data_IF_667427521135
#
_entry.id   IF_667427521135
#
_cell.length_a   1.000
_cell.length_b   1.000
_cell.length_c   1.000
_cell.angle_alpha   90.00
_cell.angle_beta   90.00
_cell.angle_gamma   90.00
#
_symmetry.space_group_name_H-M   'P 1'
#
loop_
_entity.id
_entity.type
_entity.pdbx_description
1 polymer ?
#
# COMPACT_ATOMS: atom_id res chain seq x y z
N UNK A 1 9.75 -13.85 14.98
CA UNK A 1 10.02 -13.47 13.60
C UNK A 1 10.32 -15.25 12.30
N UNK A 2 9.58 -15.06 11.60
CA UNK A 2 9.50 -16.12 10.59
C UNK A 2 10.48 -15.85 9.27
N UNK A 3 11.54 -16.82 8.91
CA UNK A 3 12.40 -16.67 8.18
C UNK A 3 12.26 -17.77 6.60
N UNK A 4 12.33 -16.66 5.20
CA UNK A 4 12.43 -18.36 4.10
C UNK A 4 13.58 -17.73 3.86
N UNK A 5 14.10 -18.91 2.42
CA UNK A 5 14.99 -18.69 1.94
C UNK A 5 14.80 -17.82 0.49
N UNK A 6 13.42 -17.31 0.37
CA UNK A 6 12.95 -16.37 -0.60
C UNK A 6 12.45 -15.58 0.06
N UNK A 7 11.97 -14.00 -1.06
CA UNK A 7 11.16 -13.33 -0.30
C UNK A 7 10.16 -13.23 -0.41
N UNK A 8 9.35 -13.98 0.43
CA UNK A 8 8.06 -14.15 0.70
C UNK A 8 7.05 -13.28 1.71
N UNK A 9 7.35 -12.22 2.07
CA UNK A 9 7.25 -11.04 2.98
C UNK A 9 7.50 -9.97 2.39
N UNK A 10 6.76 -9.00 1.47
CA UNK A 10 6.80 -7.82 0.80
C UNK A 10 6.14 -6.33 0.77
N UNK A 11 4.91 -6.62 0.43
CA UNK A 11 3.64 -6.18 -0.27
C UNK A 11 2.65 -6.47 0.64
N UNK A 12 1.37 -5.68 0.48
CA UNK A 12 0.46 -5.72 1.33
C UNK A 12 0.05 -5.19 1.97
N UNK A 13 0.76 -5.77 3.45
CA UNK A 13 0.28 -5.82 4.79
C UNK A 13 -1.11 -5.31 5.26
N UNK A 14 -2.07 -6.34 4.82
CA UNK A 14 -3.85 -6.27 4.87
C UNK A 14 -3.90 -6.60 6.31
N UNK A 15 -4.55 -6.01 7.28
CA UNK A 15 -5.08 -6.63 8.47
C UNK A 15 -6.49 -7.02 8.53
N UNK A 16 -7.05 -8.27 8.35
CA UNK A 16 -8.39 -8.64 8.52
C UNK A 16 -8.75 -8.94 9.93
N UNK A 17 -9.48 -7.98 10.20
CA UNK A 17 -9.82 -7.80 12.12
C UNK A 17 -10.88 -8.34 12.28
N UNK A 18 -11.52 -8.91 11.30
CA UNK A 18 -12.84 -9.95 11.91
C UNK A 18 -12.09 -11.08 12.17
N UNK A 19 -11.26 -11.59 11.28
CA UNK A 19 -10.47 -12.60 11.46
C UNK A 19 -9.04 -13.14 12.05
N UNK A 20 -8.38 -12.05 12.40
CA UNK A 20 -7.23 -11.70 13.01
C UNK A 20 -6.32 -12.25 12.26
N UNK A 21 -6.35 -11.96 11.10
CA UNK A 21 -5.25 -12.63 9.87
C UNK A 21 -4.66 -11.32 9.12
N UNK A 22 -3.79 -11.72 9.03
CA UNK A 22 -2.89 -10.31 8.09
C UNK A 22 -2.67 -10.95 6.80
N UNK A 23 -3.13 -10.51 5.64
CA UNK A 23 -2.69 -11.04 4.48
C UNK A 23 -1.37 -10.16 3.63
N UNK A 24 -0.47 -11.04 2.84
CA UNK A 24 0.49 -9.83 2.27
C UNK A 24 1.05 -10.84 1.11
N UNK A 25 2.24 -10.39 0.32
CA UNK A 25 2.23 -10.58 -0.94
C UNK A 25 3.94 -10.84 -0.62
N UNK A 26 4.53 -11.81 -1.43
CA UNK A 26 5.95 -12.23 -1.74
C UNK A 26 6.00 -10.80 -2.54
N UNK A 27 7.46 -10.46 -2.79
CA UNK A 27 7.81 -10.01 -4.22
C UNK A 27 8.04 -11.24 -5.25
N UNK A 28 7.87 -10.75 -6.94
CA UNK A 28 7.53 -11.50 -7.74
C UNK A 28 8.63 -12.56 -7.98
N UNK A 29 8.24 -13.79 -8.25
CA UNK A 29 8.77 -15.20 -8.05
C UNK A 29 8.16 -15.75 -9.37
N UNK A 30 9.54 -16.07 -10.37
CA UNK A 30 8.53 -16.47 -11.16
C UNK A 30 7.93 -15.58 -12.06
N UNK A 31 7.99 -14.73 -12.45
CA UNK A 31 6.52 -13.66 -12.96
C UNK A 31 5.12 -13.56 -12.35
N UNK A 32 5.89 -14.11 -11.11
CA UNK A 32 4.04 -13.82 -10.43
C UNK A 32 3.89 -13.86 -8.51
N UNK A 33 3.63 -12.57 -7.66
CA UNK A 33 3.54 -12.82 -6.27
C UNK A 33 2.50 -13.72 -5.66
N UNK A 34 3.16 -14.35 -4.46
CA UNK A 34 2.34 -15.32 -4.07
C UNK A 34 1.81 -14.50 -2.87
N UNK A 35 0.40 -14.61 -2.39
CA UNK A 35 -0.49 -14.31 -1.79
C UNK A 35 -0.59 -14.76 -0.51
N UNK A 36 -0.53 -14.85 0.52
CA UNK A 36 0.06 -16.02 2.06
C UNK A 36 -0.85 -14.63 2.70
N UNK A 37 -1.17 -16.04 4.13
CA UNK A 37 -2.18 -15.45 4.98
C UNK A 37 -1.17 -15.57 6.65
N UNK A 38 -0.85 -14.74 7.50
CA UNK A 38 -0.91 -15.22 8.57
C UNK A 38 -1.59 -15.33 9.80
N UNK A 39 -2.61 -15.97 10.35
CA UNK A 39 -2.74 -16.28 11.68
C UNK A 39 -2.66 -15.69 12.67
N UNK A 40 -2.89 -14.70 13.09
CA UNK A 40 -2.53 -13.88 14.56
C UNK A 40 -2.85 -14.62 15.77
N UNK A 41 -3.78 -15.82 15.54
CA UNK A 41 -3.32 -16.83 16.76
C UNK A 41 -2.66 -17.34 17.09
N UNK A 42 -2.24 -18.08 15.91
CA UNK A 42 -2.04 -19.68 15.56
C UNK A 42 -0.16 -18.70 15.05
N UNK A 43 0.22 -17.92 15.09
CA UNK A 43 1.42 -17.66 13.92
C UNK A 43 1.94 -18.57 13.08
N UNK A 44 0.73 -19.01 12.23
CA UNK A 44 1.22 -20.10 10.88
C UNK A 44 0.82 -18.87 9.83
N UNK A 45 1.69 -19.15 8.80
CA UNK A 45 1.77 -18.55 7.99
C UNK A 45 1.17 -19.72 6.54
N UNK A 46 -0.04 -19.37 6.47
CA UNK A 46 -0.25 -20.35 4.82
C UNK A 46 -0.32 -19.76 3.69
N UNK A 47 -0.65 -20.12 2.04
CA UNK A 47 -1.23 -19.22 1.32
C UNK A 47 -2.41 -19.16 1.22
N UNK A 48 -2.70 -17.83 0.75
CA UNK A 48 -4.29 -17.51 0.10
C UNK A 48 -4.86 -18.41 -0.46
N UNK A 49 -6.06 -18.44 -0.45
CA UNK A 49 -6.93 -19.15 -1.58
C UNK A 49 -7.52 -18.29 -2.18
N UNK A 50 -7.43 -18.11 -3.32
CA UNK A 50 -8.38 -17.02 -4.47
C UNK A 50 -9.06 -18.06 -5.60
N UNK A 51 -10.22 -17.93 -5.91
CA UNK A 51 -11.02 -18.64 -6.68
C UNK A 51 -10.64 -18.11 -8.20
N UNK A 52 -9.98 -17.10 -8.57
CA UNK A 52 -9.38 -16.64 -9.38
C UNK A 52 -7.74 -16.38 -9.34
N UNK A 53 -6.62 -16.21 -10.13
CA UNK A 53 -5.25 -16.08 -9.96
C UNK A 53 -5.42 -14.17 -10.17
N UNK A 54 -4.80 -13.42 -8.80
CA UNK A 54 -4.85 -12.60 -8.67
C UNK A 54 -2.82 -12.10 -9.02
N UNK A 55 -2.83 -11.64 -10.64
CA UNK A 55 -1.35 -11.68 -10.61
C UNK A 55 -1.55 -10.50 -10.13
N UNK A 56 0.35 -10.63 -10.00
CA UNK A 56 1.01 -9.61 -9.29
C UNK A 56 0.35 -8.69 -8.57
N UNK A 57 -0.08 -9.40 -7.47
CA UNK A 57 -0.98 -8.42 -6.44
C UNK A 57 -0.04 -8.05 -4.78
N UNK A 58 -0.22 -6.82 -5.29
CA UNK A 58 0.79 -5.28 -4.65
C UNK A 58 0.00 -5.10 -3.23
N UNK A 59 -0.42 -3.74 -3.14
CA UNK A 59 -1.12 -3.33 -1.83
C UNK A 59 -2.45 -3.52 -1.95
N UNK A 60 -3.22 -3.40 -0.95
CA UNK A 60 -4.20 -3.61 -0.79
C UNK A 60 -5.08 -2.77 0.74
N UNK A 61 -6.02 -3.19 0.92
CA UNK A 61 -7.03 -3.28 1.87
C UNK A 61 -7.53 -3.41 2.54
N UNK A 62 -8.45 -3.90 3.55
CA UNK A 62 -9.92 -4.46 4.56
C UNK A 62 -10.57 -3.96 4.33
N UNK A 63 -11.74 -3.58 3.69
CA UNK A 63 -12.91 -3.04 4.09
C UNK A 63 -14.20 -3.84 3.93
N UNK A 64 -15.44 -3.63 5.21
CA UNK A 64 -16.66 -4.61 4.76
C UNK A 64 -16.61 -5.79 4.98
N UNK A 65 -15.86 -6.34 5.44
CA UNK A 65 -15.45 -8.01 5.58
C UNK A 65 -15.01 -8.72 4.05
N UNK A 66 -14.18 -7.88 3.15
CA UNK A 66 -13.71 -7.88 1.73
C UNK A 66 -12.67 -7.71 2.08
N UNK A 67 -11.47 -8.37 1.47
CA UNK A 67 -9.81 -8.04 1.38
C UNK A 67 -9.93 -7.51 -0.22
N UNK A 68 -9.61 -6.57 -0.51
CA UNK A 68 -9.08 -5.66 -1.65
C UNK A 68 -7.18 -6.12 -2.16
N UNK A 69 -7.16 -5.71 -2.97
CA UNK A 69 -6.10 -5.81 -3.94
C UNK A 69 -5.54 -5.17 -4.67
N UNK A 70 -4.54 -4.16 -4.79
CA UNK A 70 -4.15 -3.63 -6.40
C UNK A 70 -3.14 -4.67 -6.72
N UNK A 71 -3.44 -5.12 -8.07
CA UNK A 71 -2.48 -5.93 -8.87
C UNK A 71 -1.87 -5.10 -10.16
N UNK A 72 -0.68 -5.22 -10.73
CA UNK A 72 0.03 -5.08 -11.70
C UNK A 72 0.01 -5.56 -12.59
N UNK A 73 -0.87 -6.87 -12.80
CA UNK A 73 -0.93 -7.53 -13.75
C UNK A 73 0.17 -7.69 -14.31
N UNK A 74 0.24 -8.32 -15.59
CA UNK A 74 1.35 -8.45 -16.75
C UNK A 74 1.08 -8.16 -18.20
N UNK A 75 2.10 -8.47 -18.95
CA UNK A 75 1.78 -8.68 -20.33
C UNK A 75 0.27 -9.34 -21.05
N UNK A 76 -0.06 -10.28 -19.85
CA UNK A 76 -0.96 -11.03 -20.25
C UNK A 76 -2.27 -10.92 -19.97
N UNK A 77 -2.38 -10.24 -18.51
CA UNK A 77 -3.53 -9.83 -17.50
C UNK A 77 -3.71 -8.24 -17.16
N UNK A 78 -4.33 -7.58 -17.54
CA UNK A 78 -4.57 -6.59 -17.69
C UNK A 78 -4.70 -6.08 -15.85
N UNK A 79 -4.05 -5.17 -15.42
CA UNK A 79 -3.54 -4.39 -14.27
C UNK A 79 -5.68 -4.61 -13.72
N UNK A 80 -5.63 -4.66 -12.30
CA UNK A 80 -6.77 -4.31 -11.89
C UNK A 80 -6.95 -4.24 -10.18
N UNK A 81 -8.24 -3.30 -9.51
CA UNK A 81 -8.63 -4.28 -8.18
C UNK A 81 -9.14 -4.84 -8.35
N UNK A 82 -9.00 -5.87 -7.48
CA UNK A 82 -10.01 -7.59 -7.15
C UNK A 82 -10.74 -7.37 -6.04
N UNK A 83 -11.68 -7.91 -5.53
CA UNK A 83 -12.05 -8.23 -4.00
C UNK A 83 -12.48 -9.65 -4.45
N UNK A 84 -11.69 -10.20 -2.63
CA UNK A 84 -11.31 -11.63 -2.63
C UNK A 84 -12.68 -11.09 -0.93
N UNK A 85 -13.26 -12.43 -0.83
CA UNK A 85 -13.83 -12.83 0.59
C UNK A 85 -13.31 -13.67 0.81
N UNK A 86 -12.43 -13.21 2.00
CA UNK A 86 -11.69 -14.44 2.96
C UNK A 86 -11.73 -15.39 3.60
N UNK A 87 -13.30 -15.56 3.66
CA UNK A 87 -13.61 -16.47 4.16
C UNK A 87 -14.04 -17.94 3.16
N UNK A 88 -14.16 -17.65 2.09
CA UNK A 88 -14.53 -18.32 0.76
C UNK A 88 -13.70 -18.61 -0.05
N UNK A 89 -12.47 -17.71 -0.90
CA UNK A 89 -11.69 -16.93 -1.45
C UNK A 89 -12.19 -16.70 -2.56
N UNK A 90 -13.68 -16.73 -2.43
CA UNK A 90 -14.28 -15.92 -3.73
C UNK A 90 -13.84 -14.76 -3.92
N UNK A 91 -13.28 -14.67 -5.46
CA UNK A 91 -12.76 -13.19 -5.75
C UNK A 91 -13.26 -12.79 -7.39
N UNK A 92 -13.19 -11.72 -7.64
CA UNK A 92 -13.86 -11.02 -8.55
C UNK A 92 -12.75 -9.55 -8.72
N UNK A 93 -12.92 -9.35 -10.33
CA UNK A 93 -12.55 -8.05 -10.75
C UNK A 93 -13.45 -6.98 -10.01
N UNK A 94 -13.26 -5.54 -9.38
CA UNK A 94 -13.96 -4.76 -9.24
C UNK A 94 -14.12 -3.69 -10.19
N UNK A 95 -12.50 -3.10 -11.16
CA UNK A 95 -12.73 -2.29 -11.79
C UNK A 95 -10.72 -2.78 -12.62
N UNK A 96 -10.65 -2.59 -13.80
CA UNK A 96 -9.77 -3.01 -14.82
C UNK A 96 -9.64 -1.85 -15.48
N UNK A 97 -9.66 -0.57 -15.58
CA UNK A 97 -10.19 0.56 -16.89
C UNK A 97 -10.57 1.27 -17.16
N UNK A 98 -10.26 2.32 -17.45
CA UNK A 98 -10.81 3.98 -17.81
C UNK A 98 -11.32 3.76 -19.23
N UNK A 99 -12.37 3.85 -19.06
CA UNK A 99 -13.62 3.63 -20.79
C UNK A 99 -12.66 2.83 -21.36
N UNK A 100 -12.12 1.72 -21.23
CA UNK A 100 -11.76 0.73 -21.87
C UNK A 100 -10.21 0.73 -22.08
N UNK A 101 -9.37 2.03 -21.51
CA UNK A 101 -7.85 1.94 -21.35
C UNK A 101 -7.43 1.56 -20.01
N UNK A 102 -6.56 0.10 -19.92
CA UNK A 102 -6.04 -0.18 -19.05
C UNK A 102 -5.48 0.16 -18.07
N UNK A 103 -5.36 0.50 -16.79
CA UNK A 103 -4.61 1.10 -15.72
C UNK A 103 -3.06 0.42 -15.55
N UNK A 104 -2.24 1.76 -15.71
CA UNK A 104 -0.72 1.02 -15.57
C UNK A 104 -0.55 -0.05 -14.85
N UNK A 105 -0.81 0.20 -13.11
CA UNK A 105 -0.18 -0.60 -12.52
C UNK A 105 -0.58 -0.12 -11.11
N UNK A 106 -2.08 -0.31 -10.76
CA UNK A 106 -2.89 -0.45 -9.34
C UNK A 106 -2.10 -0.62 -8.27
N UNK A 107 -1.31 0.16 -7.31
CA UNK A 107 -0.12 -0.28 -6.73
C UNK A 107 -1.01 -0.48 -5.13
N UNK A 108 -1.62 0.74 -4.30
CA UNK A 108 -2.22 0.56 -2.91
C UNK A 108 -3.52 1.36 -3.30
N UNK A 109 -4.53 1.22 -2.42
CA UNK A 109 -6.10 1.17 -1.96
C UNK A 109 -6.14 1.65 -0.68
N UNK A 110 -7.13 2.69 -0.51
CA UNK A 110 -7.22 3.61 0.74
C UNK A 110 -8.82 3.99 0.56
N UNK A 111 -9.72 2.97 1.82
CA UNK A 111 -11.13 3.39 1.58
C UNK A 111 -11.94 4.32 2.45
N UNK A 112 -12.89 5.07 1.91
CA UNK A 112 -13.46 5.95 2.72
C UNK A 112 -14.36 5.75 2.93
N UNK A 113 -15.01 5.80 3.94
CA UNK A 113 -16.90 6.24 3.94
C UNK A 113 -17.51 7.05 4.74
N UNK A 114 -18.42 7.55 3.43
CA UNK A 114 -18.97 8.99 3.80
C UNK A 114 -20.54 8.30 4.40
N UNK A 115 -21.37 9.45 4.48
CA UNK A 115 -23.01 9.22 4.07
C UNK A 115 -23.45 9.04 2.75
N UNK A 116 -22.83 9.21 1.86
CA UNK A 116 -23.11 8.99 0.59
C UNK A 116 -23.16 7.68 -0.07
N UNK A 117 -22.22 7.03 0.83
CA UNK A 117 -21.98 5.43 0.56
C UNK A 117 -20.43 5.54 0.03
N UNK A 118 -19.53 4.36 0.58
CA UNK A 118 -18.00 4.58 0.42
C UNK A 118 -17.49 4.52 -0.96
N UNK A 119 -16.45 5.23 -0.82
CA UNK A 119 -15.61 5.27 -2.10
C UNK A 119 -13.73 4.87 -1.90
N UNK A 120 -13.45 4.10 -2.93
CA UNK A 120 -11.88 4.28 -2.45
C UNK A 120 -10.60 4.98 -3.26
N UNK A 121 -9.29 5.86 -2.85
CA UNK A 121 -9.17 5.93 -3.90
C UNK A 121 -7.38 4.96 -4.11
N UNK A 122 -7.17 4.95 -5.33
CA UNK A 122 -5.60 3.99 -5.34
C UNK A 122 -5.14 4.86 -6.45
N UNK A 123 -3.70 4.44 -6.11
CA UNK A 123 -2.41 5.17 -6.64
C UNK A 123 -2.12 4.05 -8.41
N UNK A 124 -2.24 4.19 -9.35
CA UNK A 124 -2.19 3.65 -10.34
C UNK A 124 -0.42 4.40 -11.03
N UNK A 125 0.11 3.83 -11.08
CA UNK A 125 2.01 4.06 -11.41
C UNK A 125 2.22 3.30 -12.36
N UNK A 126 3.85 3.33 -13.20
CA UNK A 126 4.31 2.83 -14.04
C UNK A 126 5.25 1.70 -13.97
N UNK A 127 5.46 1.78 -12.82
CA UNK A 127 6.42 1.04 -11.75
C UNK A 127 6.45 -0.42 -12.20
N UNK A 128 4.97 -1.21 -12.07
CA UNK A 128 4.79 -2.50 -13.07
C UNK A 128 5.36 -3.03 -14.62
N UNK A 129 5.51 -1.84 -15.24
CA UNK A 129 5.90 -2.00 -16.82
C UNK A 129 7.81 -1.98 -16.50
N UNK A 130 8.08 -0.81 -15.77
CA UNK A 130 9.49 -0.73 -15.67
C UNK A 130 10.05 -1.94 -14.78
N UNK A 131 9.66 -2.31 -13.71
CA UNK A 131 10.45 -3.74 -12.97
C UNK A 131 9.75 -5.08 -13.02
N UNK A 132 8.62 -5.57 -13.18
CA UNK A 132 7.39 -6.47 -13.07
C UNK A 132 7.31 -7.12 -14.17
N UNK A 133 7.28 -6.43 -15.28
CA UNK A 133 6.64 -6.84 -16.62
C UNK A 133 5.76 -6.54 -17.07
N UNK A 134 5.02 -5.83 -16.46
CA UNK A 134 3.35 -5.19 -16.58
C UNK A 134 3.50 -4.46 -18.01
N UNK A 135 2.22 -4.48 -18.30
CA UNK A 135 1.63 -3.65 -19.86
C UNK A 135 2.47 -2.26 -20.44
N UNK A 136 2.75 -1.80 -21.22
CA UNK A 136 3.29 -0.44 -21.43
C UNK A 136 2.07 0.52 -21.07
N UNK A 137 2.47 1.43 -20.02
CA UNK A 137 1.69 2.95 -19.81
C UNK A 137 0.22 3.44 -20.48
N UNK A 138 -0.67 3.87 -20.87
CA UNK A 138 -1.35 4.24 -21.75
C UNK A 138 -2.16 5.27 -20.86
N UNK A 139 -2.32 5.35 -19.79
CA UNK A 139 -3.05 6.19 -19.12
C UNK A 139 -1.33 7.27 -18.58
N UNK A 140 -1.79 8.66 -18.03
CA UNK A 140 -1.18 8.90 -16.99
C UNK A 140 -1.14 8.76 -15.69
N UNK A 141 0.16 8.86 -15.00
CA UNK A 141 0.00 8.18 -13.32
C UNK A 141 -0.87 9.12 -11.95
N UNK A 142 -1.39 8.76 -11.40
CA UNK A 142 -2.74 9.17 -10.76
C UNK A 142 -2.97 8.50 -9.69
N UNK A 143 -3.32 9.72 -8.78
CA UNK A 143 -4.55 8.78 -7.83
C UNK A 143 -5.97 8.86 -8.55
N UNK A 144 -6.86 7.68 -7.97
CA UNK A 144 -7.72 7.51 -9.14
C UNK A 144 -8.48 7.64 -7.89
N UNK A 145 -10.25 7.94 -7.67
CA UNK A 145 -11.08 7.80 -7.07
C UNK A 145 -12.39 6.78 -7.58
N UNK A 146 -12.82 5.95 -6.75
CA UNK A 146 -13.53 5.08 -7.78
C UNK A 146 -15.04 5.18 -6.49
N UNK A 147 -16.01 5.21 -6.76
CA UNK A 147 -17.00 4.81 -5.91
C UNK A 147 -18.02 3.94 -6.50
N UNK A 148 -17.94 2.29 -6.13
CA UNK A 148 -18.81 1.20 -6.43
C UNK A 148 -20.25 1.31 -6.29
N UNK A 149 -20.77 2.46 -5.54
CA UNK A 149 -22.24 2.80 -5.59
C UNK A 149 -22.82 3.62 -6.66
N UNK A 150 -22.09 4.52 -7.65
CA UNK A 150 -22.63 5.29 -8.75
C UNK A 150 -21.59 4.69 -9.68
N UNK A 151 -20.41 3.45 -9.62
CA UNK A 151 -19.77 3.36 -10.77
C UNK A 151 -18.61 4.76 -11.45
N UNK A 152 -18.91 6.11 -10.76
CA UNK A 152 -17.59 6.43 -10.92
C UNK A 152 -16.42 6.80 -10.73
N UNK A 153 -15.93 6.98 -11.67
CA UNK A 153 -14.40 7.12 -11.52
C UNK A 153 -13.76 8.20 -11.91
N UNK A 154 -12.76 8.40 -11.14
CA UNK A 154 -12.49 10.10 -11.72
C UNK A 154 -10.76 9.94 -11.46
N UNK A 155 -9.52 10.46 -12.14
CA UNK A 155 -8.56 11.00 -11.45
C UNK A 155 -8.24 12.53 -10.81
N UNK A 156 -8.00 12.01 -9.53
CA UNK A 156 -8.02 13.04 -8.70
C UNK A 156 -6.70 13.93 -8.43
N UNK A 157 -5.51 13.52 -8.11
CA UNK A 157 -4.23 13.60 -8.15
C UNK A 157 -3.84 12.99 -9.27
N UNK A 158 -2.92 13.89 -10.28
CA UNK A 158 -1.91 13.98 -11.33
C UNK A 158 -0.71 13.75 -10.91
N UNK A 159 -0.08 13.44 -12.23
CA UNK A 159 2.02 13.18 -12.18
C UNK A 159 2.40 14.95 -11.96
N UNK A 160 1.25 15.68 -12.33
CA UNK A 160 1.51 17.08 -12.06
C UNK A 160 1.85 17.48 -10.55
N UNK A 161 1.10 16.94 -9.43
CA UNK A 161 0.88 17.20 -8.53
C UNK A 161 1.69 15.88 -7.33
N UNK A 162 1.92 14.71 -8.07
CA UNK A 162 2.90 13.67 -7.59
C UNK A 162 3.23 12.84 -8.87
N UNK A 163 4.75 12.80 -8.90
CA UNK A 163 5.34 12.19 -9.94
C UNK A 163 4.82 10.94 -10.08
N UNK A 164 5.06 9.88 -8.88
CA UNK A 164 5.01 8.72 -8.96
C UNK A 164 4.07 8.19 -7.73
N UNK A 165 2.88 8.37 -7.65
CA UNK A 165 1.97 8.24 -7.02
C UNK A 165 1.98 6.95 -6.68
N UNK A 166 2.27 6.56 -5.71
CA UNK A 166 3.09 4.65 -5.06
C UNK A 166 1.66 4.37 -3.89
N UNK A 167 1.63 4.77 -2.86
CA UNK A 167 0.59 4.09 -1.70
C UNK A 167 -0.22 5.32 -1.39
N UNK A 168 -1.64 4.92 -0.64
CA UNK A 168 -2.48 5.58 -0.59
C UNK A 168 -3.00 5.54 1.26
N UNK A 169 -3.22 6.23 2.15
CA UNK A 169 -3.80 6.55 3.48
C UNK A 169 -4.38 6.70 3.81
N UNK A 170 -6.00 6.64 4.62
CA UNK A 170 -6.27 7.46 5.12
C UNK A 170 -6.41 8.09 6.44
N UNK A 171 -6.34 8.95 7.20
CA UNK A 171 -6.37 9.03 8.57
C UNK A 171 -7.65 8.44 9.67
N UNK A 172 -7.70 8.11 10.52
CA UNK A 172 -8.83 7.66 11.41
C UNK A 172 -10.40 8.35 11.49
N UNK A 173 -10.45 9.53 11.18
CA UNK A 173 -11.35 10.38 10.98
C UNK A 173 -11.91 10.35 9.69
N UNK A 174 -10.90 9.97 8.45
CA UNK A 174 -11.34 10.02 7.09
C UNK A 174 -11.30 11.28 6.30
N UNK A 175 -10.47 12.38 7.03
CA UNK A 175 -10.51 13.43 6.78
C UNK A 175 -9.45 14.14 6.07
N UNK A 176 -8.25 12.87 5.97
CA UNK A 176 -6.72 13.20 5.40
C UNK A 176 -6.73 12.17 4.86
N UNK A 177 -6.10 12.34 3.78
CA UNK A 177 -5.57 11.51 2.09
C UNK A 177 -3.72 11.87 2.58
N UNK A 178 -3.37 10.66 2.93
CA UNK A 178 -1.79 10.95 2.46
C UNK A 178 -1.22 9.71 1.35
N UNK A 179 0.20 10.33 1.12
CA UNK A 179 0.41 9.84 -0.55
C UNK A 179 1.43 9.55 -0.38
N UNK A 180 2.27 8.77 -0.72
CA UNK A 180 3.82 8.17 -0.76
C UNK A 180 4.22 8.94 -2.35
N UNK A 181 5.58 9.20 -2.74
CA UNK A 181 6.02 9.82 -3.74
C UNK A 181 7.42 8.90 -4.00
N UNK A 182 7.65 7.93 -5.03
CA UNK A 182 8.54 7.12 -5.05
C UNK A 182 9.70 7.35 -5.96
N UNK A 183 9.62 8.61 -6.58
CA UNK A 183 9.94 8.94 -7.84
C UNK A 183 11.91 8.97 -8.06
N UNK A 184 12.25 8.56 -6.85
CA UNK A 184 13.80 8.31 -7.09
C UNK A 184 13.98 6.77 -7.65
N UNK A 185 13.31 5.62 -7.94
CA UNK A 185 12.88 4.56 -8.09
C UNK A 185 12.63 4.83 -9.92
N UNK A 186 11.83 5.85 -10.03
CA UNK A 186 12.08 5.83 -12.27
C UNK A 186 13.37 6.13 -12.50
N UNK A 187 13.56 5.55 -13.85
CA UNK A 187 14.62 5.30 -14.73
C UNK A 187 14.90 6.66 -15.37
N UNK A 188 16.15 7.08 -15.33
CA UNK A 188 16.45 8.44 -15.64
C UNK A 188 16.05 9.04 -14.61
N UNK A 189 15.62 9.22 -13.38
CA UNK A 189 15.82 10.16 -12.62
C UNK A 189 17.08 9.99 -11.82
N UNK A 190 18.46 10.81 -12.09
CA UNK A 190 19.27 10.85 -11.16
C UNK A 190 19.24 11.65 -9.75
N UNK A 191 19.31 10.39 -8.54
CA UNK A 191 18.74 10.71 -7.41
C UNK A 191 20.00 11.79 -6.84
N UNK A 192 20.89 11.57 -7.31
CA UNK A 192 22.26 13.15 -6.97
C UNK A 192 22.19 13.82 -7.50
N UNK A 193 20.88 14.40 -8.85
CA UNK A 193 21.18 15.56 -9.18
C UNK A 193 19.63 15.99 -8.77
N UNK A 194 19.14 15.71 -7.82
CA UNK A 194 17.31 15.27 -8.28
C UNK A 194 17.06 16.88 -7.76
N UNK A 195 16.30 17.55 -8.98
CA UNK A 195 15.73 18.89 -8.82
C UNK A 195 14.04 18.02 -8.90
N UNK A 196 13.89 16.99 -9.97
CA UNK A 196 12.32 16.65 -10.30
C UNK A 196 11.59 15.67 -9.36
N UNK A 197 11.93 14.97 -8.69
CA UNK A 197 11.74 14.36 -7.79
C UNK A 197 11.66 14.55 -6.38
N UNK A 198 10.60 13.84 -5.22
CA UNK A 198 10.70 13.91 -4.12
C UNK A 198 10.65 12.67 -3.56
N UNK A 199 11.29 11.92 -2.40
CA UNK A 199 11.09 10.88 -1.93
C UNK A 199 10.04 11.37 -0.67
N UNK A 200 8.77 11.84 -0.95
CA UNK A 200 8.36 12.96 -0.33
C UNK A 200 6.63 12.04 -0.03
N UNK A 201 6.24 12.63 1.30
CA UNK A 201 5.41 11.83 2.09
C UNK A 201 4.04 12.72 1.65
N UNK A 202 3.35 13.13 0.69
CA UNK A 202 2.27 14.30 0.61
C UNK A 202 1.10 14.03 1.33
N UNK A 203 0.18 15.14 1.87
CA UNK A 203 -0.95 14.93 2.65
C UNK A 203 -1.60 16.19 2.08
N UNK A 204 -3.33 15.64 2.07
CA UNK A 204 -4.39 16.26 1.72
C UNK A 204 -5.55 16.43 2.29
N UNK A 205 -5.87 17.32 2.39
CA UNK A 205 -8.15 17.28 2.90
C UNK A 205 -8.93 16.67 2.24
N UNK A 206 -9.21 15.85 2.55
CA UNK A 206 -10.63 15.22 1.86
C UNK A 206 -12.11 16.33 2.07
N UNK A 207 -12.14 17.32 1.48
CA UNK A 207 -13.37 17.82 1.35
C UNK A 207 -14.88 17.21 1.17
N UNK A 208 -15.72 17.88 1.50
CA UNK A 208 -17.23 17.59 1.62
C UNK A 208 -17.24 16.67 -0.08
N UNK A 209 -16.90 17.16 -0.75
CA UNK A 209 -17.54 16.69 -2.44
C UNK A 209 -16.78 15.44 -2.59
N UNK A 210 -15.43 15.10 -1.35
CA UNK A 210 -14.88 13.82 -1.68
C UNK A 210 -13.50 13.76 -2.43
N UNK A 211 -12.96 15.14 -2.65
CA UNK A 211 -12.15 15.63 -2.92
C UNK A 211 -10.74 15.37 -2.43
N UNK A 212 -9.73 15.45 -2.56
CA UNK A 212 -8.44 15.57 -2.09
C UNK A 212 -7.62 17.01 -2.49
N UNK A 213 -8.11 18.02 -1.38
CA UNK A 213 -7.80 19.10 -1.69
C UNK A 213 -6.48 19.94 -0.96
N UNK A 214 -5.91 21.05 -0.86
CA UNK A 214 -4.72 21.51 0.36
C UNK A 214 -3.44 20.88 0.55
N UNK A 215 -2.94 20.53 -0.43
CA UNK A 215 -1.95 19.29 -0.54
C UNK A 215 -0.66 20.36 0.15
N UNK A 216 0.14 19.64 1.06
CA UNK A 216 0.91 19.72 1.96
C UNK A 216 1.79 18.75 1.56
N UNK A 217 3.49 18.92 1.94
CA UNK A 217 4.35 18.41 2.01
C UNK A 217 4.41 18.08 3.67
N UNK A 218 3.92 16.71 4.01
CA UNK A 218 3.95 16.01 5.60
C UNK A 218 5.93 15.58 5.67
N UNK A 219 6.25 14.69 4.98
CA UNK A 219 7.76 14.44 5.68
C UNK A 219 8.27 13.63 4.07
N UNK A 220 9.70 13.57 4.10
CA UNK A 220 10.79 13.23 3.19
C UNK A 220 11.50 11.99 4.23
N UNK A 221 11.40 10.95 2.99
CA UNK A 221 12.45 9.71 3.43
C UNK A 221 14.11 11.00 3.64
N UNK A 222 15.08 9.96 4.99
CA UNK A 222 15.98 10.72 4.65
C UNK A 222 16.96 9.14 3.36
N UNK A 223 16.39 8.51 3.37
CA UNK A 223 17.40 7.52 2.55
C UNK A 223 15.71 6.52 1.98
N UNK A 224 16.25 6.26 0.56
CA UNK A 224 15.42 5.53 -0.38
C UNK A 224 14.27 6.82 -0.10
N UNK A 225 13.05 5.39 -0.62
CA UNK A 225 11.88 6.31 -1.06
C UNK A 225 10.69 5.93 0.20
N UNK A 226 9.67 6.82 0.58
CA UNK A 226 8.36 6.44 1.40
C UNK A 226 7.22 5.50 0.13
N UNK A 227 7.60 4.22 1.28
CA UNK A 227 6.59 2.95 0.12
C UNK A 227 5.34 2.69 0.79
N UNK A 228 5.37 1.57 1.88
CA UNK A 228 3.83 1.03 2.66
C UNK A 228 3.60 2.59 3.31
N UNK A 229 2.60 2.74 3.83
CA UNK A 229 2.15 3.84 4.16
C UNK A 229 0.26 3.32 5.05
N UNK A 230 0.87 3.64 6.76
CA UNK A 230 -0.57 3.50 7.36
C UNK A 230 -0.58 4.29 8.50
N UNK A 231 -1.91 4.69 9.09
CA UNK A 231 -2.06 5.50 10.29
C UNK A 231 -3.17 5.30 11.09
N UNK A 232 -2.00 5.39 12.52
CA UNK A 232 -3.27 4.44 13.24
C UNK A 232 -3.98 5.23 14.13
N UNK A 233 -4.64 4.95 15.13
CA UNK A 233 -5.83 5.39 15.98
C UNK A 233 -5.53 6.94 16.56
N UNK A 234 -4.20 7.34 17.01
CA UNK A 234 -3.65 8.58 17.38
C UNK A 234 -3.43 9.63 16.27
N UNK A 235 -3.41 8.98 15.12
CA UNK A 235 -3.30 9.77 13.66
C UNK A 235 -1.83 9.91 13.64
N UNK A 236 -0.84 8.95 14.17
CA UNK A 236 0.27 8.87 13.51
C UNK A 236 0.40 8.32 12.19
N UNK A 237 1.77 8.60 11.74
CA UNK A 237 1.97 8.13 10.30
C UNK A 237 2.91 7.57 10.30
N UNK A 238 3.04 6.16 10.04
CA UNK A 238 3.90 4.94 9.73
C UNK A 238 4.57 4.93 8.03
N UNK A 239 5.74 5.01 7.86
CA UNK A 239 6.32 4.51 6.89
C UNK A 239 7.45 4.02 6.47
N UNK A 240 6.98 2.78 5.60
CA UNK A 240 8.53 2.46 4.98
C UNK A 240 9.27 2.71 4.42
N UNK A 241 10.65 2.80 4.58
CA UNK A 241 11.76 3.87 3.96
C UNK A 241 12.96 2.85 4.04
N UNK A 242 13.88 3.47 3.19
CA UNK A 242 15.17 2.98 3.41
C UNK A 242 16.24 2.85 4.79
N UNK A 243 16.05 3.02 5.57
CA UNK A 243 16.26 3.14 6.80
C UNK A 243 15.26 1.90 7.74
N UNK A 244 13.88 1.76 7.31
CA UNK A 244 13.05 0.86 8.03
C UNK A 244 11.84 1.56 8.13
N UNK A 245 11.11 1.26 9.05
CA UNK A 245 10.24 1.52 9.34
C UNK A 245 9.83 3.07 10.53
N UNK A 246 9.50 4.09 9.46
CA UNK A 246 9.59 5.45 9.92
C UNK A 246 8.25 5.63 10.58
N UNK A 247 8.14 6.12 12.19
CA UNK A 247 6.82 6.82 12.78
C UNK A 247 6.81 8.19 12.97
N UNK A 248 5.88 8.87 12.52
CA UNK A 248 5.70 10.49 12.65
C UNK A 248 4.46 10.76 13.75
N UNK A 249 4.46 11.82 14.02
CA UNK A 249 3.35 12.37 14.46
C UNK A 249 2.45 13.19 13.85
N UNK A 250 0.96 13.84 14.01
CA UNK A 250 0.34 14.23 13.02
C UNK A 250 0.95 15.80 12.45
N UNK A 251 1.80 16.53 12.71
CA UNK A 251 2.74 17.54 12.82
C UNK A 251 3.82 17.02 11.38
N UNK A 252 4.00 15.27 11.26
CA UNK A 252 5.48 15.41 10.69
C UNK A 252 6.57 14.97 10.96
N UNK A 253 6.57 15.74 12.72
CA UNK A 253 7.78 14.91 13.48
C UNK A 253 8.12 13.39 13.43
N UNK A 254 9.50 13.03 12.80
CA UNK A 254 9.92 11.96 13.85
C UNK A 254 9.69 11.43 15.03
N UNK A 255 8.85 10.43 15.20
CA UNK A 255 9.16 9.83 16.48
C UNK A 255 9.92 8.75 17.20
N UNK A 256 10.04 8.14 15.84
CA UNK A 256 11.16 6.49 15.84
C UNK A 256 11.26 6.05 14.96
N UNK A 257 12.01 4.97 14.98
CA UNK A 257 12.78 4.39 14.09
C UNK A 257 12.80 3.19 14.34
N UNK A 258 12.41 1.36 12.97
CA UNK A 258 12.50 0.29 13.58
C UNK A 258 13.39 0.70 12.20
N UNK A 259 14.83 0.03 13.09
CA UNK A 259 15.87 0.18 12.13
C UNK A 259 16.00 -1.23 10.98
N UNK A 260 16.31 -1.12 9.75
CA UNK A 260 16.64 -1.62 8.45
C UNK A 260 17.42 -2.54 8.94
N UNK A 261 18.31 -1.99 9.64
CA UNK A 261 20.27 -2.78 9.65
C UNK A 261 20.00 -4.10 10.68
N UNK A 262 18.49 -4.15 11.69
CA UNK A 262 17.69 -5.09 12.63
C UNK A 262 16.30 -6.21 11.40
N UNK A 263 15.97 -5.11 10.80
CA UNK A 263 15.04 -6.31 10.79
C UNK A 263 15.29 -6.67 9.28
N UNK A 264 16.52 -6.57 7.92
CA UNK A 264 16.87 -6.91 7.08
C UNK A 264 18.79 -7.18 7.19
N UNK A 265 18.92 -7.94 8.17
CA UNK A 265 20.78 -8.06 8.36
C UNK A 265 21.60 -7.99 7.27
N UNK A 266 20.88 -8.95 6.22
CA UNK A 266 21.76 -9.51 5.00
C UNK A 266 21.12 -9.02 3.91
N UNK A 267 20.72 -7.68 3.60
CA UNK A 267 20.45 -6.41 2.77
C UNK A 267 21.28 -5.04 3.47
N UNK A 268 21.73 -4.99 1.92
CA UNK A 268 22.57 -3.81 2.19
C UNK A 268 21.97 -2.60 2.76
N UNK A 269 22.41 -1.24 3.45
CA UNK A 269 21.74 -0.45 3.46
C UNK A 269 21.33 0.58 2.53
N UNK A 270 19.58 1.19 3.03
CA UNK A 270 19.03 1.79 1.28
C UNK A 270 17.90 0.97 1.17
N UNK A 271 18.27 -0.46 1.02
CA UNK A 271 16.73 -1.82 0.80
C UNK A 271 15.63 -1.54 1.82
N UNK A 272 14.53 -0.55 0.84
CA UNK A 272 13.32 -0.02 1.89
C UNK A 272 12.55 -1.10 2.60
N UNK A 273 12.09 -1.27 3.87
CA UNK A 273 10.61 -1.86 4.29
C UNK A 273 9.29 -1.62 3.14
N UNK A 274 8.88 -2.11 2.00
CA UNK A 274 8.44 -2.20 1.22
C UNK A 274 6.65 -1.82 1.73
N UNK A 275 6.52 -2.54 3.07
CA UNK A 275 5.47 -2.83 3.21
C UNK A 275 5.00 -3.39 4.54
N UNK A 276 3.57 -3.20 5.67
CA UNK A 276 3.71 -3.70 6.69
C UNK A 276 2.44 -3.94 7.16
N UNK A 277 1.84 -4.17 8.14
CA UNK A 277 0.10 -4.38 8.89
C UNK A 277 0.54 -3.73 10.34
N UNK A 278 -0.27 -2.87 10.56
CA UNK A 278 -1.20 -2.24 11.68
C UNK A 278 -2.11 -3.00 12.25
N UNK A 279 -2.04 -4.32 12.92
CA UNK A 279 -3.20 -4.99 13.47
C UNK A 279 -3.46 -4.82 14.66
N UNK A 280 -3.99 -4.01 15.15
CA UNK A 280 -4.00 -3.65 16.72
C UNK A 280 -2.90 -3.55 17.04
N UNK A 281 -2.79 -4.01 18.52
CA UNK A 281 -1.49 -3.91 19.17
C UNK A 281 -0.26 -4.12 18.54
N UNK A 282 -0.47 -5.30 17.01
CA UNK A 282 0.59 -5.87 16.86
C UNK A 282 0.90 -5.00 15.29
N UNK A 283 2.31 -4.74 15.43
CA UNK A 283 2.98 -4.34 14.25
C UNK A 283 3.92 -6.25 13.74
N UNK A 284 3.05 -6.12 12.29
CA UNK A 284 3.65 -7.33 11.02
C UNK A 284 4.55 -6.49 10.17
N UNK A 285 5.73 -6.97 10.27
CA UNK A 285 6.66 -6.22 9.19
C UNK A 285 7.01 -6.82 8.18
N UNK A 286 6.80 -7.05 7.15
CA UNK A 286 7.33 -7.38 5.70
C UNK A 286 9.03 -7.45 5.32
N UNK A 287 9.66 -8.09 5.91
CA UNK A 287 11.03 -7.50 5.65
C UNK A 287 11.86 -8.86 4.47
N UNK A 288 10.89 -8.77 3.48
CA UNK A 288 11.33 -9.73 2.51
C UNK A 288 11.49 -11.06 2.67
N UNK A 289 12.89 -11.33 3.36
CA UNK A 289 13.38 -12.79 3.76
C UNK A 289 12.30 -13.56 5.02
N UNK A 290 11.67 -12.23 5.68
CA UNK A 290 11.50 -12.20 7.34
C UNK A 290 10.30 -11.50 7.21
N UNK A 291 9.38 -12.30 8.47
CA UNK A 291 8.06 -11.60 9.11
C UNK A 291 8.27 -11.19 10.42
N UNK A 292 8.12 -10.10 10.33
CA UNK A 292 8.74 -9.69 12.18
C UNK A 292 6.93 -9.61 12.62
N UNK A 293 6.70 -10.02 13.84
CA UNK A 293 5.71 -9.68 14.35
C UNK A 293 5.82 -9.28 16.11
N UNK A 294 5.64 -7.69 15.95
CA UNK A 294 6.02 -7.42 17.30
C UNK A 294 4.91 -6.74 18.18
N UNK A 295 5.06 -6.74 19.50
CA UNK A 295 3.79 -5.99 20.43
C UNK A 295 4.30 -4.58 20.36
N UNK A 296 3.07 -3.82 19.82
CA UNK A 296 3.27 -2.31 20.54
C UNK A 296 2.98 -1.74 21.56
N UNK A 297 3.41 -0.96 22.28
CA UNK A 297 3.15 -0.24 23.35
C UNK A 297 1.01 -0.25 23.43
N UNK A 298 0.84 0.12 24.66
CA UNK A 298 -0.86 -0.08 25.33
C UNK A 298 -1.29 1.37 24.28
N UNK A 299 -0.38 2.44 24.43
CA UNK A 299 -1.17 3.53 23.32
C UNK A 299 -0.57 3.71 21.85
N UNK A 300 -0.44 2.55 21.34
CA UNK A 300 -0.42 2.69 20.00
C UNK A 300 -1.42 1.88 19.41
N UNK A 301 -2.18 1.70 18.31
CA UNK A 301 -3.42 0.56 17.96
C UNK A 301 -3.94 1.26 16.42
N UNK A 302 -3.58 0.65 15.58
CA UNK A 302 -3.93 0.08 14.26
C UNK A 302 -5.42 0.97 14.37
N UNK A 303 -6.01 0.85 13.47
CA UNK A 303 -7.14 0.91 13.00
C UNK A 303 -8.14 0.25 12.54
N UNK A 304 -8.69 -0.29 13.26
CA UNK A 304 -10.25 -1.61 13.01
C UNK A 304 -11.09 -0.46 12.80
N UNK A 305 -11.64 1.02 13.47
CA UNK A 305 -12.87 1.05 13.49
C UNK A 305 -13.43 1.62 12.46
N UNK A 306 -12.55 1.53 10.95
CA UNK A 306 -13.53 1.98 9.65
C UNK A 306 -13.78 0.74 8.89
N UNK A 307 -13.49 -0.59 9.19
CA UNK A 307 -13.41 -1.73 8.52
C UNK A 307 -14.64 -2.31 9.17
N UNK A 308 -15.12 -1.98 9.93
CA UNK A 308 -16.29 -2.63 10.03
C UNK A 308 -17.78 -2.02 9.81
#
# INVERSE_FOLDING_TARGET
VEERSYSFANEAGIWVSDRDEVWFTSSVINVETIISVLDLKTNIVAAANTSIPIINANGGNFFHGRVYFASDGNATVTPAIYEVNPATGDTKVLINSFFGLPFDGPNDIAWVKTPSGPFLFFADDPLSSLYDGGPVPVLVDAVWRFSPTSHSLVPVISCADILVPNRTAVNAEQTKLYVTDTTTIYPGVDSAANDTGSSGIFVFDINADEWPVNKRLFGLARSGDPDGIKVDDEGRVWTGEGEGIVVRDQSGAVLGLFNTGTLQPDRGVGTPIANFALAGKTLIIEANRRLWTLVLAECVMGTAKFYL
#
